data_IF_566165005240
#
_entry.id   IF_566165005240
#
_cell.length_a   1.000
_cell.length_b   1.000
_cell.length_c   1.000
_cell.angle_alpha   90.00
_cell.angle_beta   90.00
_cell.angle_gamma   90.00
#
_symmetry.space_group_name_H-M   'P 1'
#
loop_
_entity.id
_entity.type
_entity.pdbx_description
1 polymer ?
#
# COMPACT_ATOMS: atom_id res chain seq x y z
N UNK A 1 -7.79 6.93 -23.33
CA UNK A 1 -7.59 5.82 -23.02
C UNK A 1 -5.62 4.95 -22.79
N UNK A 2 -5.47 4.94 -24.75
CA UNK A 2 -4.12 4.38 -24.74
C UNK A 2 -3.11 5.36 -23.90
N UNK A 3 -3.07 6.89 -23.49
CA UNK A 3 -2.19 7.73 -22.39
C UNK A 3 -2.16 6.64 -21.10
N UNK A 4 -3.34 6.30 -20.82
CA UNK A 4 -3.55 6.09 -19.27
C UNK A 4 -2.87 4.40 -19.30
N UNK A 5 -3.34 3.49 -20.15
CA UNK A 5 -2.47 2.80 -20.29
C UNK A 5 -1.34 2.36 -20.14
N UNK A 6 -0.60 3.37 -20.71
CA UNK A 6 1.16 3.35 -21.45
C UNK A 6 1.50 3.62 -19.65
N UNK A 7 0.56 4.84 -18.89
CA UNK A 7 0.76 5.84 -17.94
C UNK A 7 0.94 4.24 -16.47
N UNK A 8 -0.17 3.71 -16.12
CA UNK A 8 -0.20 2.58 -15.51
C UNK A 8 1.05 1.16 -15.85
N UNK A 9 1.52 1.08 -17.60
CA UNK A 9 2.13 0.19 -17.14
C UNK A 9 3.99 0.76 -16.83
N UNK A 10 3.23 1.75 -17.11
CA UNK A 10 5.54 2.63 -16.81
C UNK A 10 5.44 2.57 -15.35
N UNK A 11 4.15 2.87 -14.48
CA UNK A 11 4.46 3.28 -13.57
C UNK A 11 4.82 1.59 -12.49
N UNK A 12 3.80 0.84 -13.11
CA UNK A 12 3.93 -0.27 -12.42
C UNK A 12 5.54 -1.26 -12.70
N UNK A 13 5.73 -0.77 -13.71
CA UNK A 13 7.26 -1.57 -14.00
C UNK A 13 8.43 -0.95 -12.89
N UNK A 14 8.10 0.15 -13.14
CA UNK A 14 9.18 1.50 -12.15
C UNK A 14 9.09 0.93 -10.86
N UNK A 15 7.79 0.71 -10.30
CA UNK A 15 7.36 0.14 -8.65
C UNK A 15 8.11 -1.36 -8.79
N UNK A 16 7.31 -2.12 -9.07
CA UNK A 16 8.36 -2.83 -8.92
C UNK A 16 9.41 -3.36 -9.41
N UNK A 17 10.55 -2.74 -9.91
CA UNK A 17 11.62 -2.65 -10.17
C UNK A 17 12.05 -2.11 -8.48
N UNK A 18 11.35 -0.92 -8.15
CA UNK A 18 11.81 -0.29 -6.55
C UNK A 18 12.17 -1.47 -5.50
N UNK A 19 10.75 -2.10 -5.72
CA UNK A 19 10.26 -3.07 -4.74
C UNK A 19 11.45 -4.11 -4.78
N UNK A 20 12.06 -4.79 -6.04
CA UNK A 20 12.76 -5.53 -6.11
C UNK A 20 13.98 -5.37 -5.39
N UNK A 21 14.58 -3.85 -5.55
CA UNK A 21 15.73 -2.91 -5.57
C UNK A 21 15.60 -2.89 -3.57
N UNK A 22 14.43 -2.52 -3.04
CA UNK A 22 14.10 -2.07 -1.87
C UNK A 22 14.40 -3.91 -0.80
N UNK A 23 14.08 -5.15 -1.73
CA UNK A 23 14.28 -6.45 -0.69
C UNK A 23 15.65 -6.94 -0.68
N UNK A 24 16.49 -6.85 -1.88
CA UNK A 24 17.65 -7.11 -2.31
C UNK A 24 18.39 -6.07 -0.89
N UNK A 25 18.23 -5.11 -0.51
CA UNK A 25 18.86 -3.59 0.27
C UNK A 25 18.17 -4.10 1.99
N UNK A 26 17.21 -4.41 1.83
CA UNK A 26 16.51 -4.73 3.53
C UNK A 26 15.86 -3.30 3.45
N UNK A 27 15.39 -2.47 2.60
CA UNK A 27 14.74 -0.89 2.72
C UNK A 27 13.48 -0.87 3.09
N UNK A 28 12.74 -1.58 4.02
CA UNK A 28 11.09 -1.68 4.13
C UNK A 28 10.51 -0.51 3.88
N UNK A 29 11.22 0.96 4.22
CA UNK A 29 10.27 2.06 3.91
C UNK A 29 10.26 2.50 2.17
N UNK A 30 11.38 2.23 1.50
CA UNK A 30 11.27 1.98 0.05
C UNK A 30 10.25 0.92 -0.52
N UNK A 31 10.62 -0.26 0.12
CA UNK A 31 9.21 -1.14 -0.46
C UNK A 31 7.85 -0.81 -0.45
N UNK A 32 7.51 -0.18 1.12
CA UNK A 32 6.30 -0.06 1.02
C UNK A 32 6.11 1.69 0.66
N UNK A 33 6.83 2.30 -0.31
CA UNK A 33 6.32 3.54 -0.83
C UNK A 33 5.79 3.42 -2.32
N UNK A 34 6.89 1.91 -2.98
CA UNK A 34 6.87 1.48 -3.99
C UNK A 34 5.19 0.62 -3.91
N UNK A 35 4.92 -0.06 -2.86
CA UNK A 35 3.94 -0.69 -3.04
C UNK A 35 2.68 -0.45 -3.02
N UNK A 36 2.70 0.74 -2.30
CA UNK A 36 1.66 1.92 -2.01
C UNK A 36 1.18 2.20 -3.67
N UNK A 37 2.49 3.25 -4.14
CA UNK A 37 2.03 3.46 -5.42
C UNK A 37 1.75 2.54 -6.23
N UNK A 38 2.09 1.43 -6.46
CA UNK A 38 1.86 0.25 -7.32
C UNK A 38 0.02 -0.01 -7.49
N UNK A 39 -0.50 0.17 -6.47
CA UNK A 39 -1.92 0.45 -6.13
C UNK A 39 -2.66 1.59 -6.12
N UNK A 40 -2.22 2.52 -6.05
CA UNK A 40 -2.36 4.09 -6.39
C UNK A 40 -2.94 4.36 -8.18
N UNK A 41 -2.30 4.17 -8.57
CA UNK A 41 -1.77 3.78 -10.29
C UNK A 41 -3.30 3.29 -10.73
N UNK A 42 -3.76 2.56 -10.16
CA UNK A 42 -5.29 1.99 -11.10
C UNK A 42 -6.52 2.82 -10.48
N UNK A 43 -6.37 3.71 -9.68
CA UNK A 43 -7.69 4.71 -8.86
C UNK A 43 -7.33 6.01 -9.86
N UNK A 44 -5.88 6.38 -9.90
CA UNK A 44 -5.08 7.50 -10.09
C UNK A 44 -5.46 7.82 -11.80
N UNK A 45 -5.61 7.04 -12.38
CA UNK A 45 -5.68 6.51 -14.06
C UNK A 45 -7.17 5.72 -14.33
N UNK A 46 -8.00 5.34 -13.53
CA UNK A 46 -9.35 5.12 -13.68
C UNK A 46 -10.39 5.70 -14.29
N UNK A 47 -9.95 6.69 -14.68
CA UNK A 47 -10.78 8.19 -15.77
C UNK A 47 -12.15 8.49 -14.82
N UNK A 48 -12.32 7.80 -13.61
CA UNK A 48 -13.17 8.28 -12.49
C UNK A 48 -12.86 9.30 -11.53
N UNK A 49 -13.01 10.11 -11.11
CA UNK A 49 -12.57 11.03 -10.53
C UNK A 49 -12.98 10.80 -8.35
N UNK A 50 -14.28 10.21 -8.60
CA UNK A 50 -14.61 9.88 -7.12
C UNK A 50 -13.63 8.72 -6.62
N UNK A 51 -13.36 7.85 -7.55
CA UNK A 51 -12.03 6.39 -6.87
C UNK A 51 -10.83 7.25 -6.54
N UNK A 52 -9.88 8.04 -6.50
CA UNK A 52 -8.85 8.20 -5.90
C UNK A 52 -9.25 9.42 -4.69
N UNK A 53 -10.73 10.05 -4.37
CA UNK A 53 -10.86 10.47 -3.42
C UNK A 53 -11.25 9.66 -2.38
N UNK A 54 -12.29 8.38 -2.75
CA UNK A 54 -12.70 7.67 -2.28
C UNK A 54 -11.07 6.69 -1.53
N UNK A 55 -10.23 6.34 -2.41
CA UNK A 55 -9.32 5.90 -1.83
C UNK A 55 -8.62 6.24 -1.10
N UNK A 56 -8.03 7.87 -1.38
CA UNK A 56 -7.19 8.18 -0.31
C UNK A 56 -8.39 8.82 1.06
N UNK A 57 -9.27 8.46 1.38
CA UNK A 57 -9.64 8.33 2.70
C UNK A 57 -9.71 7.22 3.84
N UNK A 58 -9.00 6.43 2.67
CA UNK A 58 -8.80 4.50 3.41
C UNK A 58 -7.28 4.36 2.86
N UNK A 59 -6.79 4.96 2.15
CA UNK A 59 -5.23 4.65 2.04
C UNK A 59 -3.85 4.41 3.35
N UNK A 60 -4.10 5.22 4.29
CA UNK A 60 -3.44 4.61 5.46
C UNK A 60 -3.68 4.08 6.44
N UNK A 61 -4.86 3.10 6.20
CA UNK A 61 -5.57 2.53 6.78
C UNK A 61 -5.25 0.96 6.04
N UNK A 62 -5.70 0.73 5.01
CA UNK A 62 -5.04 0.00 4.11
C UNK A 62 -3.08 -0.11 4.20
N UNK A 63 -2.36 0.64 4.24
CA UNK A 63 -1.08 0.67 4.50
C UNK A 63 -0.63 -0.11 5.49
N UNK A 64 -1.16 0.68 6.96
CA UNK A 64 -1.23 0.13 7.86
C UNK A 64 -0.80 -1.23 8.06
N UNK A 65 -2.27 -2.12 7.55
CA UNK A 65 -2.39 -3.11 7.46
C UNK A 65 -1.91 -4.16 6.18
N UNK A 66 -1.58 -3.17 5.55
CA UNK A 66 -0.56 -4.21 4.76
C UNK A 66 0.93 -4.35 5.22
N UNK A 67 1.29 -3.37 6.42
CA UNK A 67 3.11 -3.05 6.62
C UNK A 67 2.94 -4.46 8.07
N UNK A 68 1.80 -4.49 8.60
CA UNK A 68 1.72 -5.49 9.64
C UNK A 68 1.47 -6.85 8.94
N UNK A 69 0.49 -7.13 7.76
CA UNK A 69 0.72 -8.53 7.37
C UNK A 69 1.95 -9.05 7.18
N UNK A 70 2.77 -8.08 6.59
CA UNK A 70 4.06 -8.19 5.55
C UNK A 70 4.86 -8.57 6.25
N UNK A 71 4.95 -7.49 8.15
CA UNK A 71 5.60 -7.98 8.97
C UNK A 71 5.47 -8.69 10.07
N UNK A 72 4.50 -9.60 9.81
CA UNK A 72 4.00 -10.90 10.44
C UNK A 72 4.67 -12.11 10.22
N UNK A 73 4.13 -13.58 10.76
CA UNK A 73 4.38 -14.64 10.53
C UNK A 73 3.59 -14.93 8.87
N UNK A 74 4.52 -15.97 8.56
CA UNK A 74 3.98 -15.88 6.91
C UNK A 74 4.49 -15.25 5.62
N UNK A 75 5.60 -15.93 4.64
CA UNK A 75 6.14 -15.12 3.48
C UNK A 75 5.22 -14.13 2.79
N UNK A 76 4.37 -13.63 3.49
CA UNK A 76 3.44 -12.75 2.90
C UNK A 76 4.67 -11.27 1.94
N UNK A 77 5.44 -11.19 2.50
CA UNK A 77 6.02 -10.02 1.57
C UNK A 77 6.67 -11.10 0.23
N UNK A 78 7.55 -11.85 0.29
CA UNK A 78 7.54 -12.81 -1.05
C UNK A 78 6.51 -12.99 -2.24
N UNK A 79 5.42 -13.32 -1.46
CA UNK A 79 4.40 -13.90 -1.85
C UNK A 79 3.73 -12.40 -2.42
N UNK A 80 3.70 -11.31 -2.13
CA UNK A 80 3.16 -9.94 -2.48
C UNK A 80 3.80 -9.80 -3.63
N UNK A 81 4.97 -9.76 -3.72
CA UNK A 81 5.99 -9.04 -4.57
C UNK A 81 5.82 -10.08 -5.93
N UNK A 82 5.85 -11.50 -5.51
CA UNK A 82 5.62 -12.67 -6.92
C UNK A 82 4.00 -12.08 -7.10
N UNK A 83 3.13 -11.94 -6.81
CA UNK A 83 1.89 -11.52 -7.35
C UNK A 83 1.89 -10.13 -8.13
N UNK A 84 2.62 -9.15 -7.20
CA UNK A 84 2.50 -7.74 -8.65
C UNK A 84 3.69 -7.95 -9.65
N UNK A 85 4.44 -9.11 -9.68
CA UNK A 85 5.20 -9.51 -10.98
C UNK A 85 4.06 -10.02 -11.91
N UNK A 86 3.50 -10.73 -11.48
CA UNK A 86 2.32 -11.96 -11.95
C UNK A 86 1.13 -10.63 -12.82
N UNK A 87 0.89 -9.73 -12.13
CA UNK A 87 -0.03 -8.52 -12.32
C UNK A 87 0.48 -8.06 -13.57
N UNK A 88 1.44 -7.13 -13.58
CA UNK A 88 2.56 -6.68 -14.16
C UNK A 88 2.90 -7.62 -15.47
N UNK A 89 2.84 -8.76 -15.87
CA UNK A 89 3.55 -9.55 -16.80
C UNK A 89 2.10 -9.93 -17.42
N UNK A 90 0.38 -10.19 -16.64
CA UNK A 90 -0.59 -10.13 -17.60
C UNK A 90 -1.05 -8.94 -18.62
N UNK A 91 -0.92 -7.69 -17.34
CA UNK A 91 -0.72 -6.27 -18.13
C UNK A 91 -0.37 -6.18 -19.21
N UNK A 92 0.70 -6.59 -19.51
CA UNK A 92 2.08 -6.69 -20.50
C UNK A 92 1.01 -7.64 -21.68
N UNK A 93 1.04 -8.54 -21.40
CA UNK A 93 0.27 -9.83 -22.41
C UNK A 93 -0.71 -9.08 -22.85
N UNK A 94 -1.90 -8.23 -22.36
CA UNK A 94 -3.02 -7.60 -22.58
C UNK A 94 -3.99 -9.10 -21.91
N UNK A 95 -3.71 -9.54 -20.90
CA UNK A 95 -4.45 -10.68 -20.31
C UNK A 95 -5.39 -9.70 -19.05
N UNK A 96 -6.20 -8.68 -19.47
CA UNK A 96 -6.98 -7.98 -18.57
C UNK A 96 -7.30 -8.69 -17.53
N UNK A 97 -8.95 -9.32 -18.03
CA UNK A 97 -8.90 -10.46 -17.16
C UNK A 97 -8.41 -10.98 -16.11
N UNK A 98 -7.50 -11.61 -16.06
CA UNK A 98 -6.84 -12.50 -15.32
C UNK A 98 -5.99 -11.46 -14.66
N UNK A 99 -5.28 -10.37 -14.95
CA UNK A 99 -4.59 -9.24 -14.13
C UNK A 99 -5.57 -8.99 -13.30
N UNK A 100 -6.94 -8.79 -13.64
CA UNK A 100 -7.74 -8.28 -12.29
C UNK A 100 -8.25 -9.32 -11.17
N UNK A 101 -8.29 -10.64 -12.05
CA UNK A 101 -8.57 -11.95 -11.30
C UNK A 101 -7.57 -11.83 -10.11
N UNK A 102 -6.05 -11.83 -10.72
CA UNK A 102 -4.85 -11.91 -9.72
C UNK A 102 -4.77 -10.55 -8.78
N UNK A 103 -5.61 -9.53 -8.86
CA UNK A 103 -5.53 -7.81 -8.40
C UNK A 103 -6.49 -8.67 -7.39
N UNK A 104 -7.54 -9.04 -7.59
CA UNK A 104 -8.61 -9.54 -6.63
C UNK A 104 -8.04 -10.60 -5.02
N UNK A 105 -7.67 -11.36 -5.93
CA UNK A 105 -6.56 -12.91 -5.03
C UNK A 105 -5.91 -11.76 -3.93
N UNK A 106 -5.13 -10.68 -4.35
CA UNK A 106 -3.71 -10.11 -3.58
C UNK A 106 -4.17 -9.79 -2.87
N UNK A 107 -5.53 -8.71 -3.57
CA UNK A 107 -6.30 -7.54 -2.33
C UNK A 107 -7.04 -8.03 -1.12
N UNK A 108 -7.56 -9.59 -1.51
CA UNK A 108 -8.57 -9.90 -0.30
C UNK A 108 -7.60 -11.26 0.69
N UNK A 109 -6.62 -11.35 0.21
CA UNK A 109 -5.31 -11.83 1.43
C UNK A 109 -5.43 -11.65 2.40
N UNK A 110 -5.76 -10.26 2.64
CA UNK A 110 -5.95 -9.81 3.78
C UNK A 110 -7.20 -9.86 4.83
N UNK A 111 -8.05 -9.86 4.29
CA UNK A 111 -9.39 -10.57 4.54
C UNK A 111 -9.14 -11.92 5.16
N UNK A 112 -8.38 -13.17 4.79
CA UNK A 112 -8.26 -14.44 5.36
C UNK A 112 -6.76 -14.78 5.99
N UNK A 113 -6.04 -13.48 6.26
CA UNK A 113 -4.92 -13.84 6.83
C UNK A 113 -5.05 -13.75 8.50
N UNK A 114 -6.29 -13.55 9.12
CA UNK A 114 -6.53 -14.03 10.41
C UNK A 114 -5.73 -12.95 11.43
N UNK A 115 -5.67 -11.67 11.05
CA UNK A 115 -4.96 -10.71 11.19
C UNK A 115 -5.73 -10.13 12.98
N UNK A 116 -5.33 -10.28 13.91
CA UNK A 116 -6.09 -9.70 14.93
C UNK A 116 -5.75 -8.54 14.62
N UNK A 117 -6.44 -7.66 14.45
CA UNK A 117 -6.89 -6.24 14.38
C UNK A 117 -6.57 -5.60 15.84
N UNK A 118 -6.24 -4.25 15.78
CA UNK A 118 -6.40 -3.67 17.23
C UNK A 118 -8.08 -3.64 18.13
N UNK A 119 -8.50 -3.85 18.70
CA UNK A 119 -9.85 -3.32 19.16
C UNK A 119 -9.99 -2.15 19.12
N UNK A 120 -11.11 -1.45 17.88
CA UNK A 120 -12.10 -0.33 17.58
C UNK A 120 -11.48 0.42 18.81
N UNK A 121 -12.02 0.13 20.14
CA UNK A 121 -12.08 1.21 20.97
C UNK A 121 -10.47 1.08 21.23
N UNK A 122 -9.89 1.58 21.18
CA UNK A 122 -8.22 1.75 22.08
C UNK A 122 -9.15 3.37 21.98
N UNK A 123 -9.01 4.04 23.17
CA UNK A 123 -9.21 5.32 23.13
C UNK A 123 -8.23 6.07 22.38
N UNK A 124 -8.45 6.84 21.19
CA UNK A 124 -7.58 7.94 20.68
C UNK A 124 -7.20 8.55 22.23
N UNK A 125 -6.11 8.30 22.70
CA UNK A 125 -5.14 9.30 23.74
C UNK A 125 -5.33 10.44 23.17
N UNK A 126 -6.15 10.93 24.08
CA UNK A 126 -6.26 12.61 23.73
C UNK A 126 -4.92 13.18 23.48
N UNK A 127 -4.25 13.72 22.41
CA UNK A 127 -3.16 13.98 21.80
C UNK A 127 -2.91 15.00 22.93
N UNK A 128 -1.46 14.09 24.12
CA UNK A 128 -1.09 14.47 25.16
C UNK A 128 -0.21 15.88 24.80
N UNK A 129 -1.43 17.25 24.88
CA UNK A 129 -1.21 18.43 24.30
C UNK A 129 -0.90 18.95 25.72
N UNK A 130 0.70 19.09 25.83
CA UNK A 130 1.46 19.14 27.30
C UNK A 130 0.85 20.46 27.54
N UNK A 131 0.24 20.46 28.86
CA UNK A 131 -0.09 21.99 29.42
C UNK A 131 0.81 22.87 28.95
N UNK A 132 0.48 24.09 28.43
CA UNK A 132 1.25 25.44 28.78
C UNK A 132 2.57 25.06 29.78
N UNK A 133 2.35 25.18 31.16
CA UNK A 133 3.43 24.91 32.08
C UNK A 133 4.18 23.83 31.63
N UNK A 134 3.98 22.32 31.35
CA UNK A 134 4.86 21.58 30.85
C UNK A 134 5.66 21.72 29.64
N UNK A 135 5.29 23.00 28.71
CA UNK A 135 5.74 23.49 27.11
C UNK A 135 6.92 24.23 27.92
N UNK A 136 5.98 25.15 28.34
CA UNK A 136 7.49 26.11 29.53
C UNK A 136 8.51 25.42 30.27
N UNK A 137 8.55 24.44 31.07
CA UNK A 137 9.34 23.70 31.65
C UNK A 137 10.32 23.69 30.85
N UNK A 138 10.07 22.87 29.15
CA UNK A 138 11.32 22.54 28.13
C UNK A 138 11.87 23.21 27.38
N UNK A 139 11.32 24.10 27.25
CA UNK A 139 12.03 25.54 26.20
C UNK A 139 11.52 26.69 26.73
N UNK A 140 11.52 26.74 27.70
CA UNK A 140 11.70 28.17 28.46
C UNK A 140 13.09 28.37 29.28
N UNK A 141 14.14 28.74 28.39
CA UNK A 141 15.18 29.38 28.52
C UNK A 141 14.86 31.22 28.15
#
# INVERSE_FOLDING_TARGET
MKQAAAVVLDTLEQTVYRMEKALTRGNWAQYETADREFHEVFMRESGNSFLPQAYDLTASSITALRVRLQGGEGDYRARSFGEHKLILAELKAGHLDEAARILEDHIMVINESGLVLPPRDTPRAKARTRSIEEYKAIFGR
#
